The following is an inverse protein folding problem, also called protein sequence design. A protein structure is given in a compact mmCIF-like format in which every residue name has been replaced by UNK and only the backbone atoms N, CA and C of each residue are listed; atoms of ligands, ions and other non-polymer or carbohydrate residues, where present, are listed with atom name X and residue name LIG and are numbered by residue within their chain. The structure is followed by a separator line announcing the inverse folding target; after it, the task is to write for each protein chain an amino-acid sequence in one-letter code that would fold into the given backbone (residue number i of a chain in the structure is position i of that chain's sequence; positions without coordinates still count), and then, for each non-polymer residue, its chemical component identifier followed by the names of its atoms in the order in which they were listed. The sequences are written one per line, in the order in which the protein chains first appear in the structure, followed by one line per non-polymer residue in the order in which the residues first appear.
data_IF_476324326589
#
_entry.id   IF_476324326589
#
_cell.length_a   1.000
_cell.length_b   1.000
_cell.length_c   1.000
_cell.angle_alpha   90.00
_cell.angle_beta   90.00
_cell.angle_gamma   90.00
#
_symmetry.space_group_name_H-M   'P 1'
#
loop_
_entity.id
_entity.type
_entity.pdbx_description
1 polymer ?
#
# COMPACT_ATOMS: atom_id res chain seq x y z
N UNK A 1 -21.14 6.88 -17.47
CA UNK A 1 -19.94 6.28 -17.60
C UNK A 1 -19.66 5.93 -16.78
N UNK A 2 -19.68 4.83 -16.62
CA UNK A 2 -18.62 3.56 -15.03
C UNK A 2 -17.07 3.98 -14.94
N UNK A 3 -17.30 5.21 -13.93
CA UNK A 3 -15.55 5.33 -14.00
C UNK A 3 -14.43 4.32 -13.83
N UNK A 4 -13.78 3.98 -14.66
CA UNK A 4 -12.57 2.76 -14.75
C UNK A 4 -12.01 2.90 -13.56
N UNK A 5 -12.11 1.73 -12.82
CA UNK A 5 -11.44 1.72 -11.05
C UNK A 5 -10.23 0.36 -11.78
N UNK A 6 -10.17 -0.09 -10.46
CA UNK A 6 -9.24 -0.70 -10.27
C UNK A 6 -9.73 -2.20 -10.34
N UNK A 7 -9.40 -3.34 -10.72
CA UNK A 7 -9.45 -4.62 -10.79
C UNK A 7 -9.40 -5.22 -8.46
N UNK A 8 -10.51 -5.25 -8.10
CA UNK A 8 -10.22 -6.01 -6.57
C UNK A 8 -9.39 -6.98 -6.45
N UNK A 9 -9.30 -8.15 -7.39
CA UNK A 9 -8.24 -8.97 -7.60
C UNK A 9 -7.26 -8.27 -7.65
N UNK A 10 -6.60 -7.68 -8.39
CA UNK A 10 -5.21 -6.85 -8.35
C UNK A 10 -4.80 -6.37 -7.28
N UNK A 11 -5.79 -5.79 -6.54
CA UNK A 11 -5.75 -4.86 -5.48
C UNK A 11 -5.37 -6.09 -4.01
N UNK A 12 -6.26 -7.10 -4.18
CA UNK A 12 -5.66 -7.83 -3.52
C UNK A 12 -4.45 -8.61 -3.50
N UNK A 13 -4.48 -8.75 -4.67
CA UNK A 13 -2.51 -9.24 -4.68
C UNK A 13 -1.81 -8.34 -4.38
N UNK A 14 -1.28 -7.50 -4.64
CA UNK A 14 -0.65 -6.48 -3.90
C UNK A 14 -1.06 -6.39 -2.94
N UNK A 15 -2.06 -6.25 -1.97
CA UNK A 15 -2.16 -6.43 -0.71
C UNK A 15 -1.59 -7.73 0.22
N UNK A 16 -2.05 -8.80 -0.26
CA UNK A 16 -1.51 -10.26 0.35
C UNK A 16 0.14 -9.99 0.04
N UNK A 17 0.68 -9.65 -1.18
CA UNK A 17 2.56 -9.51 -1.07
C UNK A 17 2.81 -8.95 0.37
N UNK A 18 2.19 -7.51 0.20
CA UNK A 18 3.22 -6.88 1.31
C UNK A 18 2.70 -7.37 3.01
N UNK A 19 1.35 -8.30 3.21
CA UNK A 19 0.99 -8.68 4.01
C UNK A 19 2.17 -10.23 4.44
N UNK A 20 2.60 -10.72 3.62
CA UNK A 20 3.41 -11.93 3.69
C UNK A 20 4.29 -11.40 3.27
N UNK A 21 4.81 -10.83 2.79
CA UNK A 21 6.24 -9.84 3.18
C UNK A 21 6.61 -9.72 4.57
N UNK A 22 5.77 -8.53 5.50
CA UNK A 22 5.55 -8.55 6.62
C UNK A 22 5.32 -9.37 7.58
N UNK A 23 4.71 -10.65 7.36
CA UNK A 23 4.55 -12.11 8.14
C UNK A 23 6.10 -12.72 8.58
N UNK A 24 6.41 -12.75 7.18
CA UNK A 24 8.04 -13.50 7.18
C UNK A 24 8.81 -12.52 8.26
N UNK A 25 8.71 -11.42 8.08
CA UNK A 25 10.35 -10.02 8.62
C UNK A 25 9.53 -10.83 10.02
N UNK A 26 8.17 -10.50 10.31
CA UNK A 26 8.62 -10.80 12.01
C UNK A 26 8.44 -12.13 12.74
N UNK A 27 8.34 -13.15 11.99
CA UNK A 27 9.01 -14.56 12.19
C UNK A 27 10.41 -14.54 12.63
N UNK A 28 11.16 -13.68 11.51
CA UNK A 28 12.88 -13.30 11.30
C UNK A 28 13.01 -13.09 12.57
N UNK A 29 12.64 -11.68 13.25
CA UNK A 29 12.46 -11.46 14.28
C UNK A 29 12.67 -11.63 15.44
N UNK A 30 11.53 -12.54 15.41
CA UNK A 30 10.84 -13.61 16.85
C UNK A 30 12.17 -14.71 17.20
N UNK A 31 13.14 -14.88 15.99
CA UNK A 31 13.83 -15.94 16.27
C UNK A 31 15.51 -15.47 16.46
N UNK A 32 15.71 -13.82 16.59
CA UNK A 32 16.44 -13.84 16.85
C UNK A 32 16.84 -12.99 18.69
N UNK A 33 15.73 -13.06 19.43
CA UNK A 33 15.68 -13.09 21.05
C UNK A 33 16.14 -13.93 21.64
N UNK A 34 17.09 -14.64 21.27
CA UNK A 34 17.18 -15.64 22.29
C UNK A 34 18.36 -15.37 23.37
N UNK A 35 17.51 -14.87 24.54
CA UNK A 35 17.96 -14.58 26.10
C UNK A 35 16.70 -15.88 26.67
N UNK A 36 17.83 -16.53 27.39
CA UNK A 36 17.45 -18.26 27.69
C UNK A 36 16.63 -17.79 28.83
N UNK A 37 15.40 -18.77 28.83
CA UNK A 37 14.52 -18.41 29.90
C UNK A 37 14.13 -20.06 29.70
N UNK A 38 14.40 -20.76 30.70
CA UNK A 38 13.97 -22.58 30.75
C UNK A 38 12.04 -22.41 31.16
N UNK A 39 11.38 -23.69 30.95
CA UNK A 39 10.29 -24.02 31.41
C UNK A 39 8.89 -24.35 30.90
N UNK A 40 8.77 -24.90 30.37
CA UNK A 40 7.44 -25.69 30.37
C UNK A 40 5.86 -24.94 29.93
N UNK A 41 5.65 -25.43 28.51
CA UNK A 41 4.00 -24.99 28.48
C UNK A 41 3.14 -25.09 26.86
N UNK A 42 3.03 -26.43 26.56
CA UNK A 42 2.12 -26.68 25.82
C UNK A 42 2.09 -26.06 24.34
N UNK A 43 2.66 -27.00 23.66
CA UNK A 43 3.11 -26.34 22.07
C UNK A 43 1.30 -26.01 21.21
N UNK A 44 1.15 -24.86 21.65
CA UNK A 44 0.32 -24.65 20.64
C UNK A 44 1.11 -23.97 19.14
N UNK A 45 0.96 -24.75 17.98
CA UNK A 45 1.91 -23.84 17.06
C UNK A 45 1.04 -22.65 16.83
N UNK A 46 1.49 -21.51 17.49
CA UNK A 46 0.85 -19.94 16.87
C UNK A 46 0.70 -19.85 15.61
N UNK A 47 -0.56 -20.44 15.03
CA UNK A 47 -1.36 -19.94 13.46
C UNK A 47 -1.18 -18.50 13.50
N UNK A 48 -0.24 -18.05 12.88
CA UNK A 48 0.22 -16.56 12.62
C UNK A 48 -1.25 -16.20 11.93
N UNK A 49 -2.13 -15.37 12.53
CA UNK A 49 -3.66 -15.30 11.72
C UNK A 49 -3.38 -14.34 10.52
N UNK A 50 -3.47 -15.10 9.11
CA UNK A 50 -3.30 -14.10 8.29
C UNK A 50 -4.15 -12.98 8.46
N UNK A 51 -3.78 -11.90 7.99
CA UNK A 51 -4.24 -10.64 7.56
C UNK A 51 -4.71 -11.16 6.22
N UNK A 52 -6.02 -10.21 6.07
CA UNK A 52 -6.95 -10.47 4.59
C UNK A 52 -7.63 -9.31 5.13
N UNK A 53 -8.62 -8.72 3.44
CA UNK A 53 -9.36 -7.61 3.44
C UNK A 53 -10.50 -8.39 3.24
N UNK A 54 -11.40 -7.84 3.59
CA UNK A 54 -13.09 -7.95 3.10
C UNK A 54 -13.47 -7.69 1.51
N UNK A 55 -14.79 -7.96 0.83
CA UNK A 55 -15.17 -7.42 -0.51
C UNK A 55 -15.08 -6.18 -0.43
N UNK A 56 -15.92 -5.36 0.77
CA UNK A 56 -16.02 -3.86 0.78
C UNK A 56 -15.05 -3.35 1.41
N UNK A 57 -14.14 -3.50 1.57
CA UNK A 57 -12.58 -3.36 1.85
C UNK A 57 -11.49 -2.98 0.82
N UNK A 58 -11.87 -4.18 -0.62
CA UNK A 58 -11.16 -3.81 -1.39
C UNK A 58 -11.92 -3.13 -2.86
N UNK A 59 -13.20 -2.83 -2.55
CA UNK A 59 -13.97 -2.22 -3.33
C UNK A 59 -13.38 -0.65 -3.01
N UNK A 60 -13.63 -0.48 -1.68
CA UNK A 60 -13.03 1.34 -1.23
C UNK A 60 -11.85 1.17 -1.14
N UNK A 61 -10.87 0.16 -1.72
CA UNK A 61 -8.99 0.27 -1.77
C UNK A 61 -8.98 0.80 -3.05
N UNK A 62 -9.64 -0.10 -3.91
CA UNK A 62 -9.57 0.35 -5.46
C UNK A 62 -10.52 2.01 -6.06
N UNK A 63 -11.34 2.34 -5.00
CA UNK A 63 -11.45 3.65 -4.95
C UNK A 63 -10.64 4.73 -4.88
N UNK A 64 -9.86 4.52 -3.42
CA UNK A 64 -9.01 4.93 -2.72
C UNK A 64 -7.87 5.46 -3.60
N UNK A 65 -6.75 4.26 -4.66
CA UNK A 65 -5.98 3.97 -5.59
C UNK A 65 -6.48 5.21 -6.59
N UNK A 66 -7.79 4.94 -7.32
CA UNK A 66 -7.78 6.19 -8.29
C UNK A 66 -7.88 7.16 -7.97
N UNK A 67 -8.39 7.73 -6.62
CA UNK A 67 -7.98 8.96 -6.46
C UNK A 67 -7.02 9.58 -6.23
N UNK A 68 -5.98 8.47 -5.28
CA UNK A 68 -4.34 8.68 -5.47
C UNK A 68 -3.84 9.23 -6.60
N UNK A 69 -4.16 8.23 -7.69
CA UNK A 69 -3.21 8.47 -8.68
C UNK A 69 -4.23 10.07 -9.83
N UNK A 70 -5.29 9.89 -9.66
CA UNK A 70 -5.75 11.00 -10.55
C UNK A 70 -5.63 12.30 -9.77
N UNK A 71 -5.40 12.71 -8.21
CA UNK A 71 -4.57 13.86 -7.67
C UNK A 71 -3.26 13.58 -8.40
N UNK A 72 -2.56 12.88 -8.08
CA UNK A 72 -1.15 12.54 -8.52
C UNK A 72 -1.07 13.48 -10.02
N UNK A 73 -2.05 12.94 -10.87
CA UNK A 73 -1.91 13.62 -12.69
C UNK A 73 -2.43 14.61 -12.61
N UNK A 74 -3.45 15.39 -11.93
CA UNK A 74 -4.09 16.42 -12.22
C UNK A 74 -3.14 17.79 -11.62
N UNK A 75 -2.86 17.04 -10.11
CA UNK A 75 -1.50 17.95 -9.80
C UNK A 75 0.12 18.16 -10.29
N UNK A 76 -0.15 17.32 -11.07
CA UNK A 76 1.46 17.79 -12.11
C UNK A 76 0.98 18.06 -13.30
N UNK A 77 -0.42 18.29 -13.86
CA UNK A 77 -0.80 18.70 -15.17
C UNK A 77 -0.50 20.28 -14.51
N UNK A 78 -1.09 21.14 -13.27
CA UNK A 78 -1.46 22.13 -13.18
C UNK A 78 -0.35 22.66 -12.85
N UNK A 79 1.03 22.10 -12.58
CA UNK A 79 2.79 22.76 -12.49
C UNK A 79 3.02 22.87 -13.94
N UNK A 80 2.53 21.87 -14.44
CA UNK A 80 2.63 21.83 -15.87
C UNK A 80 2.53 22.77 -17.04
N UNK A 81 0.96 23.17 -16.79
CA UNK A 81 0.31 24.48 -17.45
C UNK A 81 1.04 25.54 -16.61
N UNK A 82 1.39 26.09 -15.75
CA UNK A 82 1.74 26.80 -15.15
C UNK A 82 3.08 27.56 -15.62
N UNK A 83 3.84 26.29 -15.71
CA UNK A 83 5.20 26.72 -16.51
C UNK A 83 4.87 26.81 -18.34
N UNK A 84 4.08 26.39 -18.92
CA UNK A 84 3.44 26.66 -20.15
C UNK A 84 3.99 24.93 -21.19
N UNK A 85 4.09 24.00 -20.31
CA UNK A 85 4.78 22.74 -20.88
C UNK A 85 3.47 22.20 -21.39
N UNK A 86 3.64 21.43 -22.51
CA UNK A 86 2.41 20.84 -23.61
C UNK A 86 2.12 19.51 -23.10
N UNK A 87 3.27 19.05 -21.75
CA UNK A 87 2.82 17.64 -21.67
C UNK A 87 3.22 17.75 -19.87
N UNK A 88 2.83 16.46 -19.36
CA UNK A 88 3.32 16.53 -18.30
C UNK A 88 4.90 15.59 -17.93
N UNK A 89 6.34 15.75 -17.47
CA UNK A 89 6.95 15.28 -17.19
C UNK A 89 6.99 14.87 -15.51
N UNK A 90 8.28 14.13 -15.54
CA UNK A 90 9.03 13.48 -14.57
C UNK A 90 8.87 14.43 -13.25
N UNK A 91 9.08 15.71 -13.44
CA UNK A 91 9.93 17.14 -12.67
C UNK A 91 8.64 17.37 -11.95
N UNK A 92 7.69 17.81 -12.82
CA UNK A 92 6.16 17.56 -12.40
C UNK A 92 5.74 17.08 -11.24
N UNK A 93 5.35 15.86 -11.20
CA UNK A 93 5.25 15.06 -10.56
C UNK A 93 6.22 15.26 -8.82
N UNK A 94 7.35 15.02 -9.00
CA UNK A 94 8.27 15.47 -8.01
C UNK A 94 8.23 16.37 -7.50
N UNK A 95 7.64 17.70 -7.76
CA UNK A 95 7.31 18.88 -6.76
C UNK A 95 6.06 18.55 -5.84
N UNK A 96 5.01 18.12 -6.74
CA UNK A 96 3.95 17.61 -5.68
C UNK A 96 4.03 16.81 -4.38
N UNK A 97 5.12 15.90 -5.27
CA UNK A 97 4.83 14.55 -4.33
C UNK A 97 4.89 14.69 -2.86
N UNK A 98 5.56 15.36 -2.07
CA UNK A 98 6.00 15.73 -0.76
C UNK A 98 4.32 16.19 0.04
N UNK A 99 3.93 17.22 -0.94
CA UNK A 99 2.13 17.30 -0.66
C UNK A 99 1.67 16.11 -0.55
N UNK A 100 1.43 15.34 -1.82
CA UNK A 100 1.09 14.16 -2.30
C UNK A 100 0.99 12.62 -1.35
N UNK A 101 2.04 12.61 -0.79
CA UNK A 101 2.22 12.10 0.54
C UNK A 101 2.01 12.35 2.05
N UNK A 102 1.36 14.03 1.90
CA UNK A 102 1.21 14.24 3.31
C UNK A 102 -0.37 13.79 3.54
N UNK A 103 -0.79 14.22 1.96
CA UNK A 103 -2.29 14.51 1.83
C UNK A 103 -2.88 12.53 2.14
N UNK A 104 -2.37 11.61 2.17
CA UNK A 104 -2.92 10.17 2.67
C UNK A 104 -1.40 9.68 3.38
#
# INVERSE_FOLDING_TARGET
MEEVTFDPGLIQAIFKHIWTRRALEREKNEGNDGTECEQVGTGTLKKTRTTSANSNALKLSCELLRIFITEAVQRSAMIAEAEGAGKIEGTHLERILPQLLLDF
#
